data_IF_510321012060
#
_entry.id   IF_510321012060
#
_cell.length_a   1.000
_cell.length_b   1.000
_cell.length_c   1.000
_cell.angle_alpha   90.00
_cell.angle_beta   90.00
_cell.angle_gamma   90.00
#
_symmetry.space_group_name_H-M   'P 1'
#
loop_
_entity.id
_entity.type
_entity.pdbx_description
1 polymer ?
#
# COMPACT_ATOMS: atom_id res chain seq x y z
N UNK A 1 7.46 17.57 14.60
CA UNK A 1 8.76 17.53 14.03
C UNK A 1 9.17 16.37 12.83
N UNK A 2 8.98 15.03 12.83
CA UNK A 2 9.70 14.11 11.72
C UNK A 2 9.17 15.20 10.66
N UNK A 3 7.48 15.19 10.34
CA UNK A 3 6.68 15.95 9.33
C UNK A 3 7.49 17.09 8.53
N UNK A 4 8.17 18.00 9.83
CA UNK A 4 8.74 19.57 9.32
C UNK A 4 10.20 18.97 8.66
N UNK A 5 10.94 18.27 9.13
CA UNK A 5 12.06 17.71 8.69
C UNK A 5 11.80 16.99 7.23
N UNK A 6 11.15 15.96 7.14
CA UNK A 6 9.98 15.60 5.96
C UNK A 6 10.31 16.99 4.81
N UNK A 7 9.17 17.76 5.07
CA UNK A 7 8.95 18.69 4.35
C UNK A 7 10.28 19.15 3.56
N UNK A 8 10.98 19.82 4.58
CA UNK A 8 12.34 20.24 4.37
C UNK A 8 13.38 19.61 3.86
N UNK A 9 13.64 17.94 3.46
CA UNK A 9 13.87 17.42 2.72
C UNK A 9 13.25 16.29 2.34
N UNK A 10 12.27 16.83 1.13
CA UNK A 10 11.01 16.35 0.01
C UNK A 10 12.15 15.34 -0.22
N UNK A 11 13.12 15.18 -0.87
CA UNK A 11 14.60 14.16 -1.79
C UNK A 11 14.17 13.28 -1.18
N UNK A 12 14.49 13.17 0.42
CA UNK A 12 14.91 12.29 0.92
C UNK A 12 13.48 11.04 0.78
N UNK A 13 12.07 11.78 1.66
CA UNK A 13 11.01 11.11 1.09
C UNK A 13 10.51 10.69 -0.12
N UNK A 14 10.82 11.05 -1.52
CA UNK A 14 11.05 10.76 -2.66
C UNK A 14 11.92 9.22 -2.98
N UNK A 15 13.06 9.68 -2.33
CA UNK A 15 14.15 8.20 -2.09
C UNK A 15 13.65 6.89 -1.86
N UNK A 16 13.42 7.37 -0.37
CA UNK A 16 12.36 6.82 0.68
C UNK A 16 11.36 5.45 -0.41
N UNK A 17 10.70 6.28 -0.72
CA UNK A 17 9.50 5.97 -1.48
C UNK A 17 10.06 4.94 -2.95
N UNK A 18 10.70 5.46 -3.74
CA UNK A 18 11.51 4.80 -4.48
C UNK A 18 12.32 3.44 -3.85
N UNK A 19 12.64 3.55 -2.87
CA UNK A 19 13.35 2.03 -2.26
C UNK A 19 12.35 1.46 -1.97
N UNK A 20 11.53 1.60 -1.34
CA UNK A 20 10.26 0.64 -0.99
C UNK A 20 9.77 0.43 -2.05
N UNK A 21 9.08 1.20 -3.18
CA UNK A 21 8.87 0.17 -4.58
C UNK A 21 9.70 -0.73 -4.70
N UNK A 22 10.85 -0.84 -5.18
CA UNK A 22 11.55 -1.30 -5.90
C UNK A 22 11.76 -2.70 -4.45
N UNK A 23 11.80 -2.51 -3.13
CA UNK A 23 12.12 -3.58 -2.37
C UNK A 23 10.57 -4.69 -3.06
N UNK A 24 9.65 -3.83 -2.51
CA UNK A 24 8.31 -4.52 -2.47
C UNK A 24 8.07 -6.10 -3.17
N UNK A 25 8.66 -6.01 -4.54
CA UNK A 25 8.67 -7.83 -5.37
C UNK A 25 9.73 -8.41 -4.73
N UNK A 26 10.87 -7.79 -3.96
CA UNK A 26 11.48 -9.07 -3.65
C UNK A 26 10.82 -9.27 -1.85
N UNK A 27 10.03 -8.57 -1.25
CA UNK A 27 9.43 -8.88 -0.08
C UNK A 27 8.30 -10.20 -0.35
N UNK A 28 7.59 -9.61 -1.25
CA UNK A 28 6.21 -10.48 -1.98
C UNK A 28 6.79 -11.88 -1.95
N UNK A 29 8.26 -11.92 -2.33
CA UNK A 29 8.56 -13.22 -3.04
C UNK A 29 9.15 -13.89 -2.01
N UNK A 30 9.71 -13.08 -0.64
CA UNK A 30 9.95 -13.69 0.78
C UNK A 30 9.06 -14.32 1.25
N UNK A 31 8.12 -13.04 1.36
CA UNK A 31 6.71 -13.40 2.20
C UNK A 31 5.56 -14.87 1.69
N UNK A 32 5.72 -15.01 0.16
CA UNK A 32 5.07 -16.35 -0.30
C UNK A 32 5.43 -17.23 0.49
N UNK A 33 6.73 -17.82 1.15
CA UNK A 33 6.98 -19.08 1.60
C UNK A 33 6.74 -18.83 3.08
N UNK A 34 6.46 -17.41 3.74
CA UNK A 34 6.13 -17.28 4.78
C UNK A 34 4.92 -16.55 5.03
N UNK A 35 3.94 -17.38 4.75
CA UNK A 35 2.42 -17.10 5.46
C UNK A 35 2.33 -16.22 6.43
N UNK A 36 2.59 -16.65 7.57
CA UNK A 36 2.39 -16.41 8.73
C UNK A 36 3.05 -14.89 9.30
N UNK A 37 4.09 -14.76 8.51
CA UNK A 37 4.67 -13.21 8.66
C UNK A 37 3.76 -12.21 7.61
N UNK A 38 3.12 -12.94 5.97
CA UNK A 38 2.17 -11.96 5.63
C UNK A 38 1.03 -11.63 6.39
N UNK A 39 0.63 -12.87 6.69
CA UNK A 39 -0.84 -12.27 7.99
C UNK A 39 -0.33 -11.13 8.67
N UNK A 40 0.48 -11.10 9.51
CA UNK A 40 1.58 -10.42 11.01
C UNK A 40 1.54 -8.60 9.87
N UNK A 41 2.04 -8.82 8.64
CA UNK A 41 2.19 -7.74 7.78
C UNK A 41 1.00 -7.18 7.46
N UNK A 42 -0.09 -8.07 7.36
CA UNK A 42 -1.85 -7.84 6.98
C UNK A 42 -2.12 -6.59 8.05
N UNK A 43 -2.65 -7.16 9.57
CA UNK A 43 -2.98 -7.08 10.44
C UNK A 43 -2.12 -5.87 10.90
N UNK A 44 -0.91 -5.27 10.99
CA UNK A 44 0.01 -4.33 11.33
C UNK A 44 -0.21 -3.33 10.08
N UNK A 45 0.01 -3.74 9.07
CA UNK A 45 -0.84 -2.22 7.97
C UNK A 45 -2.37 -2.21 8.35
N UNK A 46 -2.94 -2.96 8.62
CA UNK A 46 -4.21 -2.66 8.77
C UNK A 46 -4.50 -1.46 9.88
N UNK A 47 -4.24 -2.21 11.19
CA UNK A 47 -3.71 -1.47 11.76
C UNK A 47 -3.19 -0.13 11.99
N UNK A 48 -2.06 0.05 11.53
CA UNK A 48 -1.01 1.48 11.35
C UNK A 48 -2.17 2.77 10.18
N UNK A 49 -3.24 2.22 9.18
CA UNK A 49 -4.20 2.53 8.48
C UNK A 49 -5.45 3.24 9.45
N UNK A 50 -5.68 2.52 10.16
CA UNK A 50 -6.72 2.77 11.38
C UNK A 50 -6.37 3.68 11.98
N UNK A 51 -5.08 3.41 12.51
CA UNK A 51 -4.65 4.51 13.92
C UNK A 51 -4.06 5.50 12.89
N UNK A 52 -3.62 5.89 11.93
CA UNK A 52 -2.72 6.96 11.38
C UNK A 52 -4.19 8.24 10.25
N UNK A 53 -5.19 7.23 10.48
CA UNK A 53 -6.30 8.10 9.43
C UNK A 53 -7.43 8.32 10.37
N UNK A 54 -7.60 7.76 11.50
CA UNK A 54 -9.01 7.74 12.41
C UNK A 54 -9.04 7.91 13.87
N UNK A 55 -7.19 8.19 14.09
CA UNK A 55 -7.18 8.85 15.73
C UNK A 55 -7.25 9.85 15.42
N UNK A 56 -8.22 10.51 16.17
CA UNK A 56 -8.82 12.13 16.44
C UNK A 56 -7.41 13.44 16.05
N UNK A 57 -7.93 14.39 15.69
CA UNK A 57 -6.39 15.10 16.14
C UNK A 57 -7.76 16.19 16.46
N UNK A 58 -7.46 16.77 17.91
CA UNK A 58 -8.21 18.37 18.19
C UNK A 58 -8.01 19.24 18.08
N UNK A 59 -6.37 19.56 17.13
CA UNK A 59 -6.28 20.89 17.09
C UNK A 59 -6.36 21.61 15.69
N UNK A 60 -7.15 20.31 14.83
CA UNK A 60 -7.52 21.40 13.93
C UNK A 60 -9.46 20.91 13.68
N UNK A 61 -9.81 21.96 12.92
CA UNK A 61 -11.51 21.99 12.92
C UNK A 61 -11.64 22.17 11.51
N UNK A 62 -12.17 20.76 11.14
CA UNK A 62 -12.17 20.63 9.25
C UNK A 62 -13.74 20.38 9.23
N UNK A 63 -13.96 21.50 8.17
CA UNK A 63 -15.71 21.16 7.56
C UNK A 63 -15.65 21.01 6.38
N UNK A 64 -16.26 19.89 6.05
CA UNK A 64 -16.49 19.41 4.66
C UNK A 64 -15.77 18.32 3.94
N UNK A 65 -15.68 18.12 2.41
CA UNK A 65 -14.80 17.56 1.68
C UNK A 65 -14.20 18.28 0.41
N UNK A 66 -12.86 17.84 0.26
CA UNK A 66 -12.14 18.99 -0.87
C UNK A 66 -12.16 18.00 -1.81
N UNK A 67 -12.65 18.19 -2.77
CA UNK A 67 -13.19 17.76 -4.06
C UNK A 67 -11.77 17.62 -5.31
N UNK A 68 -11.55 19.15 -5.21
CA UNK A 68 -10.67 19.17 -5.77
C UNK A 68 -9.03 18.19 -6.15
N UNK A 69 -8.82 17.97 -7.15
CA UNK A 69 -7.31 17.31 -7.62
C UNK A 69 -6.46 17.84 -8.65
N UNK A 70 -4.99 17.75 -7.98
CA UNK A 70 -4.23 17.91 -9.55
C UNK A 70 -3.29 17.63 -9.06
N UNK A 71 -2.57 16.78 -10.38
CA UNK A 71 -1.92 15.61 -10.78
C UNK A 71 -0.40 16.28 -9.94
N UNK A 72 0.00 17.33 -9.52
CA UNK A 72 1.09 17.84 -8.48
C UNK A 72 1.02 17.75 -7.32
N UNK A 73 -0.13 17.18 -6.42
CA UNK A 73 -0.51 16.86 -5.36
C UNK A 73 -0.56 15.61 -4.89
N UNK A 74 -0.05 14.83 -5.62
CA UNK A 74 0.43 13.29 -5.71
C UNK A 74 2.24 13.11 -5.44
N UNK A 75 2.92 14.08 -5.99
CA UNK A 75 4.40 14.12 -5.46
C UNK A 75 4.90 14.73 -4.38
N UNK A 76 3.49 15.70 -3.37
CA UNK A 76 3.77 16.06 -2.40
C UNK A 76 3.94 14.95 -1.12
N UNK A 77 4.19 15.50 -0.46
CA UNK A 77 4.95 14.24 0.87
C UNK A 77 4.07 13.29 1.45
N UNK A 78 2.72 14.33 1.58
CA UNK A 78 1.83 13.46 2.64
C UNK A 78 1.37 12.52 1.45
N UNK A 79 0.90 13.00 0.21
CA UNK A 79 -0.02 11.94 -0.88
C UNK A 79 1.34 10.56 -1.03
N UNK A 80 2.62 10.92 -1.03
CA UNK A 80 3.55 9.58 -1.03
C UNK A 80 3.46 8.84 0.59
N UNK A 81 3.43 9.45 1.64
CA UNK A 81 2.96 8.57 2.51
C UNK A 81 1.38 7.80 2.43
N UNK A 82 0.49 8.73 2.06
CA UNK A 82 -1.05 7.92 1.83
C UNK A 82 -0.93 6.42 0.57
N UNK A 83 0.10 7.15 -0.63
CA UNK A 83 0.46 5.90 -1.31
C UNK A 83 1.20 4.38 -0.53
N UNK A 84 1.85 5.04 0.43
CA UNK A 84 3.12 4.07 1.03
C UNK A 84 2.39 2.78 1.99
N UNK A 85 1.39 3.92 2.70
CA UNK A 85 0.72 3.31 3.37
C UNK A 85 -0.24 2.14 3.06
N UNK A 86 -0.94 2.28 2.03
CA UNK A 86 -1.50 1.28 1.28
C UNK A 86 -1.00 -0.05 0.78
N UNK A 87 0.41 0.27 0.35
CA UNK A 87 1.23 -0.90 -0.60
C UNK A 87 1.57 -1.77 0.41
N UNK A 88 2.12 -2.17 1.97
CA UNK A 88 1.85 -3.17 2.10
C UNK A 88 0.33 -4.17 2.75
N UNK A 89 -0.29 -3.32 2.90
CA UNK A 89 -1.81 -4.04 3.50
C UNK A 89 -1.94 -5.09 1.94
N UNK A 90 -1.81 -4.00 0.55
CA UNK A 90 -2.40 -5.11 -0.36
C UNK A 90 -1.40 -5.97 -1.24
N UNK A 91 -0.24 -5.59 -1.20
CA UNK A 91 1.00 -6.49 -0.86
C UNK A 91 0.78 -8.51 0.12
N UNK A 92 0.48 -7.92 0.93
CA UNK A 92 0.24 -8.57 2.16
C UNK A 92 -1.21 -9.86 1.76
N UNK A 93 -2.22 -8.99 1.39
CA UNK A 93 -2.76 -9.57 1.17
C UNK A 93 -2.93 -10.09 -0.17
N UNK A 94 -2.19 -9.67 -1.55
CA UNK A 94 -2.21 -10.60 -2.71
C UNK A 94 -1.35 -11.84 -2.66
N UNK A 95 -0.03 -11.95 -1.55
CA UNK A 95 0.25 -12.46 -1.40
C UNK A 95 -0.38 -13.75 -0.67
N UNK A 96 -1.36 -13.44 0.21
CA UNK A 96 -1.91 -14.26 1.28
C UNK A 96 -3.32 -15.00 0.45
N UNK A 97 -3.78 -14.53 -0.64
CA UNK A 97 -4.87 -14.59 -1.13
C UNK A 97 -4.95 -14.98 -2.08
N UNK A 98 -4.25 -14.61 -3.25
CA UNK A 98 -3.82 -14.92 -5.01
C UNK A 98 -4.73 -14.21 -5.73
N UNK A 99 -5.46 -13.31 -4.78
CA UNK A 99 -6.85 -12.42 -5.58
C UNK A 99 -6.73 -11.31 -5.60
N UNK A 100 -5.91 -10.89 -6.53
CA UNK A 100 -5.41 -9.87 -7.39
C UNK A 100 -6.98 -8.88 -7.33
N UNK A 101 -7.41 -8.87 -7.93
CA UNK A 101 -8.91 -7.86 -7.75
C UNK A 101 -9.78 -7.63 -6.48
N UNK A 102 -9.26 -8.72 -5.55
CA UNK A 102 -9.91 -8.72 -3.81
C UNK A 102 -8.74 -7.88 -3.53
N UNK A 103 -7.57 -8.09 -3.49
CA UNK A 103 -6.68 -7.25 -2.98
C UNK A 103 -6.99 -5.65 -3.05
N UNK A 104 -7.01 -5.56 -4.86
CA UNK A 104 -7.45 -3.98 -4.97
C UNK A 104 -8.37 -3.15 -4.54
N UNK A 105 -9.94 -4.21 -4.88
CA UNK A 105 -11.20 -3.53 -4.04
C UNK A 105 -11.14 -3.19 -2.53
N UNK A 106 -10.69 -4.35 -1.83
CA UNK A 106 -10.56 -3.99 -0.45
C UNK A 106 -9.63 -2.95 -0.32
N UNK A 107 -8.81 -2.20 -0.63
CA UNK A 107 -7.77 -1.24 -0.43
C UNK A 107 -8.48 0.02 -0.55
N UNK A 108 -8.64 -0.09 -2.43
CA UNK A 108 -9.49 1.11 -2.76
C UNK A 108 -10.51 1.16 -1.84
N UNK A 109 -11.57 0.34 -1.88
CA UNK A 109 -12.35 -0.10 -0.74
C UNK A 109 -12.77 0.86 0.63
N UNK A 110 -11.77 0.22 1.65
CA UNK A 110 -10.82 0.89 2.74
C UNK A 110 -10.69 2.51 2.94
N UNK A 111 -9.91 2.55 1.74
CA UNK A 111 -9.26 4.15 1.67
C UNK A 111 -11.16 5.09 1.59
N UNK A 112 -12.07 4.86 0.38
CA UNK A 112 -12.96 5.12 0.58
C UNK A 112 -14.24 5.51 1.68
N UNK A 113 -13.98 4.25 2.68
CA UNK A 113 -14.34 3.97 3.74
C UNK A 113 -14.01 4.73 4.90
N UNK A 114 -12.93 5.01 4.80
CA UNK A 114 -12.03 6.19 5.36
C UNK A 114 -12.68 7.72 5.40
N UNK A 115 -12.37 8.19 3.74
CA UNK A 115 -12.67 9.45 3.57
C UNK A 115 -14.02 9.30 4.03
N UNK A 116 -15.31 8.45 3.95
CA UNK A 116 -16.36 8.62 4.19
C UNK A 116 -16.55 8.17 5.30
N UNK A 117 -15.96 7.73 6.33
CA UNK A 117 -16.30 8.43 7.76
C UNK A 117 -15.52 9.59 8.37
N UNK A 118 -14.27 9.93 7.84
CA UNK A 118 -13.84 11.31 8.25
C UNK A 118 -14.85 12.18 7.94
N UNK A 119 -15.76 12.43 6.51
CA UNK A 119 -16.40 13.14 6.26
C UNK A 119 -17.36 13.19 7.20
N UNK A 120 -18.22 12.06 7.95
CA UNK A 120 -19.38 11.90 8.52
C UNK A 120 -19.22 12.39 9.86
N UNK A 121 -18.08 12.58 10.02
CA UNK A 121 -16.96 12.70 11.80
C UNK A 121 -16.37 14.18 11.75
N UNK A 122 -16.69 15.38 11.41
CA UNK A 122 -16.38 16.16 11.25
C UNK A 122 -14.60 16.55 12.86
N UNK A 123 -15.46 15.95 13.86
CA UNK A 123 -15.34 15.72 15.22
C UNK A 123 -13.33 14.89 15.19
N UNK A 124 -13.10 14.16 14.11
CA UNK A 124 -11.61 13.58 14.06
C UNK A 124 -11.09 14.59 13.69
N UNK A 125 -11.29 16.04 13.52
CA UNK A 125 -10.51 16.45 12.99
C UNK A 125 -9.60 16.99 11.96
N UNK A 126 -9.82 15.27 10.92
CA UNK A 126 -9.30 14.75 9.61
C UNK A 126 -10.19 15.02 8.34
N UNK A 127 -9.15 15.75 7.60
CA UNK A 127 -10.14 16.15 6.27
C UNK A 127 -10.17 14.91 5.01
N UNK A 128 -11.67 14.82 4.93
CA UNK A 128 -11.76 14.14 3.77
C UNK A 128 -11.31 14.56 2.14
N UNK A 129 -10.68 13.90 1.75
CA UNK A 129 -10.36 14.74 0.39
C UNK A 129 -9.87 13.53 -0.53
N UNK A 130 -10.32 14.07 -2.48
CA UNK A 130 -10.20 13.52 -3.50
C UNK A 130 -8.87 12.59 -3.78
N UNK A 131 -8.04 13.84 -3.39
CA UNK A 131 -6.27 13.09 -3.17
C UNK A 131 -6.30 12.30 -2.30
N UNK A 132 -6.55 11.96 -1.08
CA UNK A 132 -5.82 11.10 -0.25
C UNK A 132 -6.18 10.25 -0.94
N UNK A 133 -7.83 9.81 -1.12
CA UNK A 133 -8.39 8.63 -1.71
C UNK A 133 -7.75 8.04 -3.11
N UNK A 134 -7.44 9.16 -3.60
CA UNK A 134 -6.69 8.90 -5.07
C UNK A 134 -5.37 7.92 -4.89
N UNK A 135 -4.75 8.97 -3.83
CA UNK A 135 -3.08 8.18 -3.27
C UNK A 135 -2.98 6.89 -2.56
N UNK A 136 -4.32 6.44 -1.73
CA UNK A 136 -4.72 5.13 -1.52
C UNK A 136 -4.78 4.08 -1.89
N UNK A 137 -5.83 4.28 -3.65
CA UNK A 137 -5.64 3.73 -4.15
C UNK A 137 -4.72 3.29 -5.33
N UNK A 138 -3.83 4.35 -5.49
CA UNK A 138 -2.66 4.11 -6.37
C UNK A 138 -1.32 3.37 -5.44
N UNK A 139 -1.56 3.80 -4.26
CA UNK A 139 -0.72 2.60 -3.41
C UNK A 139 -1.40 1.25 -3.46
N UNK A 140 -2.39 1.03 -3.24
CA UNK A 140 -3.25 -0.48 -3.25
C UNK A 140 -2.99 -0.89 -4.73
N UNK A 141 -3.12 -0.12 -6.02
CA UNK A 141 -2.46 -0.72 -7.30
C UNK A 141 -0.84 -0.91 -7.57
N UNK A 142 0.00 -0.30 -6.63
CA UNK A 142 1.46 -0.73 -6.92
C UNK A 142 1.21 -2.06 -5.91
N UNK A 143 0.76 -2.14 -4.55
CA UNK A 143 0.97 -2.88 -3.68
C UNK A 143 0.73 -4.70 -4.55
N UNK A 144 -0.87 -4.46 -5.49
CA UNK A 144 -0.81 -5.50 -5.99
C UNK A 144 -0.29 -5.84 -7.41
N UNK A 145 0.26 -4.77 -8.08
CA UNK A 145 1.01 -4.86 -9.18
C UNK A 145 2.25 -5.52 -9.09
N UNK A 146 3.27 -4.85 -7.80
CA UNK A 146 4.92 -5.07 -7.62
C UNK A 146 4.93 -6.77 -6.75
N UNK A 147 3.68 -7.17 -6.13
CA UNK A 147 3.37 -8.37 -5.37
C UNK A 147 3.57 -9.59 -6.25
N UNK A 148 2.42 -9.03 -7.18
CA UNK A 148 1.99 -10.26 -8.57
C UNK A 148 3.45 -10.18 -9.62
N UNK A 149 4.14 -9.09 -9.60
CA UNK A 149 5.74 -9.23 -10.27
C UNK A 149 6.80 -10.12 -9.47
N UNK A 150 6.45 -10.03 -8.32
CA UNK A 150 7.43 -11.10 -7.40
C UNK A 150 7.07 -12.24 -7.34
N UNK A 151 5.74 -12.61 -7.34
CA UNK A 151 5.17 -13.65 -7.75
C UNK A 151 5.08 -14.59 -8.59
N UNK A 152 5.44 -13.96 -9.83
CA UNK A 152 5.80 -14.37 -11.20
C UNK A 152 7.08 -14.97 -11.33
N UNK A 153 7.78 -14.33 -10.70
CA UNK A 153 9.23 -14.73 -11.03
C UNK A 153 9.41 -15.75 -10.42
N UNK A 154 8.98 -16.06 -9.24
CA UNK A 154 8.66 -17.21 -8.37
C UNK A 154 8.66 -18.55 -9.57
N UNK A 155 7.26 -18.29 -10.24
CA UNK A 155 6.60 -19.82 -11.36
C UNK A 155 7.92 -19.75 -12.23
N UNK A 156 8.42 -18.93 -13.00
CA UNK A 156 10.13 -18.80 -13.76
C UNK A 156 10.71 -19.66 -13.46
N UNK A 157 10.81 -19.10 -12.07
CA UNK A 157 12.30 -19.88 -11.32
C UNK A 157 12.13 -21.38 -10.88
N UNK A 158 10.82 -22.03 -11.19
CA UNK A 158 10.21 -23.08 -10.68
C UNK A 158 10.17 -24.49 -12.00
N UNK A 159 9.72 -23.74 -12.88
CA UNK A 159 9.56 -24.15 -14.30
C UNK A 159 11.38 -24.80 -15.24
N UNK A 160 11.99 -23.48 -14.55
CA UNK A 160 13.55 -24.23 -15.30
C UNK A 160 14.25 -25.06 -14.26
N UNK A 161 14.13 -25.56 -13.15
CA UNK A 161 14.63 -26.39 -12.34
C UNK A 161 13.58 -27.56 -12.29
N UNK A 162 12.26 -27.75 -13.18
CA UNK A 162 11.77 -28.93 -13.41
C UNK A 162 12.40 -29.98 -14.65
N UNK A 163 12.67 -29.76 -14.86
CA UNK A 163 13.35 -30.58 -16.41
C UNK A 163 13.59 -31.98 -15.51
N UNK A 164 12.85 -33.10 -15.82
CA UNK A 164 12.67 -34.52 -15.47
C UNK A 164 13.94 -34.80 -16.30
N UNK A 165 15.41 -35.35 -16.17
CA UNK A 165 15.99 -36.17 -17.01
C UNK A 165 15.42 -37.44 -16.93
N UNK A 166 15.26 -37.25 -18.21
CA UNK A 166 14.57 -38.61 -19.27
C UNK A 166 15.73 -39.57 -18.88
N UNK A 167 15.37 -40.24 -18.38
CA UNK A 167 16.53 -41.85 -18.52
C UNK A 167 16.03 -43.00 -19.53
N UNK A 168 16.54 -42.20 -20.35
CA UNK A 168 16.06 -43.78 -21.37
C UNK A 168 16.82 -44.95 -20.72
N UNK A 169 16.05 -45.69 -20.35
CA UNK A 169 16.22 -47.20 -20.48
C UNK A 169 16.71 -47.37 -21.67
N UNK A 170 17.81 -47.89 -21.96
CA UNK A 170 17.98 -48.82 -23.53
C UNK A 170 17.51 -50.38 -22.76
#
# INVERSE_FOLDING_TARGET
>A
MISTLLAQYAWVARIGFAAVLIATPFVARWLHTRRRVAGVLLCLAAALIVFTTLIPDPTRIVAGCELPFAFTDLIRVDSLANILLFVPLTLAMTVLTRRRLLAFAVGTGASAAIELAQWLAPTLGRSCTSTDWIANTLGAALGVGLASLGLLSTRVASSRTGSPRRTRRA
#
